data_IF_796744202364
#
_entry.id   IF_796744202364
#
_cell.length_a   1.000
_cell.length_b   1.000
_cell.length_c   1.000
_cell.angle_alpha   90.00
_cell.angle_beta   90.00
_cell.angle_gamma   90.00
#
_symmetry.space_group_name_H-M   'P 1'
#
loop_
_entity.id
_entity.type
_entity.pdbx_description
1 polymer ?
#
# COMPACT_ATOMS: atom_id res chain seq x y z
N UNK A 1 -1.32 -2.42 -16.37
CA UNK A 1 -2.02 -1.52 -16.83
C UNK A 1 -3.66 -2.30 -16.33
N UNK A 2 -4.27 -2.31 -15.38
CA UNK A 2 -5.77 -1.99 -15.29
C UNK A 2 -6.54 -1.71 -14.29
N UNK A 3 -6.55 -0.55 -14.76
CA UNK A 3 -6.99 0.39 -13.06
C UNK A 3 -8.24 1.63 -14.14
N UNK A 4 -9.26 1.16 -13.88
CA UNK A 4 -10.16 2.07 -14.04
C UNK A 4 -10.52 2.75 -15.85
N UNK A 5 -9.40 2.87 -16.48
CA UNK A 5 -9.32 3.22 -17.21
C UNK A 5 -9.82 2.21 -18.91
N UNK A 6 -9.78 1.10 -18.38
CA UNK A 6 -10.30 -0.01 -18.90
C UNK A 6 -12.00 -0.04 -19.33
N UNK A 7 -12.62 0.68 -18.44
CA UNK A 7 -13.98 0.70 -18.13
C UNK A 7 -14.13 2.44 -18.66
N UNK A 8 -13.69 3.23 -19.45
CA UNK A 8 -13.57 4.72 -20.11
C UNK A 8 -13.43 5.69 -18.96
N UNK A 9 -12.81 5.44 -17.85
CA UNK A 9 -12.72 6.40 -17.24
C UNK A 9 -11.66 7.23 -17.14
N UNK A 10 -10.39 7.70 -17.20
CA UNK A 10 -9.32 8.22 -16.56
C UNK A 10 -8.40 7.91 -15.81
N UNK A 11 -7.31 6.89 -16.17
CA UNK A 11 -6.02 6.05 -15.04
C UNK A 11 -6.31 6.74 -14.01
N UNK A 12 -6.20 6.30 -13.06
CA UNK A 12 -6.12 6.87 -11.82
C UNK A 12 -4.55 7.67 -11.27
N UNK A 13 -3.83 6.87 -12.08
CA UNK A 13 -2.35 8.09 -12.23
C UNK A 13 -2.47 9.46 -12.85
N UNK A 14 -3.65 9.40 -13.86
CA UNK A 14 -3.72 10.55 -14.73
C UNK A 14 -5.08 11.71 -13.56
N UNK A 15 -5.92 10.74 -12.56
CA UNK A 15 -6.88 11.62 -11.80
C UNK A 15 -6.12 13.11 -11.29
N UNK A 16 -7.54 13.52 -10.63
CA UNK A 16 -7.01 14.81 -10.00
C UNK A 16 -6.47 15.53 -11.05
N UNK A 17 -5.99 16.23 -12.15
CA UNK A 17 -5.43 16.90 -13.25
C UNK A 17 -4.05 16.56 -13.14
N UNK A 18 -3.95 14.92 -12.91
CA UNK A 18 -2.71 14.85 -13.13
C UNK A 18 -1.63 14.81 -11.81
N UNK A 19 -2.21 15.00 -10.48
CA UNK A 19 -1.63 15.00 -9.67
C UNK A 19 -1.16 14.13 -9.36
N UNK A 20 -1.40 13.09 -9.17
CA UNK A 20 -0.83 11.75 -8.61
C UNK A 20 -0.17 11.41 -9.84
N UNK A 21 0.03 12.21 -11.04
CA UNK A 21 1.11 11.29 -12.31
C UNK A 21 2.24 11.61 -11.67
N UNK A 22 2.97 10.17 -12.10
CA UNK A 22 4.37 9.79 -11.66
C UNK A 22 5.53 11.72 -11.67
N UNK A 23 5.17 12.21 -12.54
CA UNK A 23 5.56 13.69 -12.75
C UNK A 23 5.55 14.73 -11.88
N UNK A 24 4.59 14.93 -11.19
CA UNK A 24 3.86 15.59 -10.48
C UNK A 24 4.55 15.82 -9.33
N UNK A 25 5.51 14.54 -8.54
CA UNK A 25 6.00 14.67 -6.81
C UNK A 25 6.73 13.63 -7.44
N UNK A 26 7.84 13.95 -6.72
CA UNK A 26 9.08 12.76 -6.26
C UNK A 26 9.20 11.60 -5.83
N UNK A 27 7.85 11.88 -4.86
CA UNK A 27 7.17 10.74 -4.25
C UNK A 27 6.10 9.42 -4.77
N UNK A 28 5.86 9.65 -6.00
CA UNK A 28 4.87 9.65 -7.44
C UNK A 28 5.30 8.09 -7.54
N UNK A 29 5.26 6.77 -7.32
CA UNK A 29 5.59 5.57 -8.14
C UNK A 29 5.37 5.71 -9.68
N UNK A 30 6.22 5.27 -10.34
CA UNK A 30 6.13 5.34 -11.70
C UNK A 30 4.66 3.93 -11.99
N UNK A 31 3.84 4.30 -13.80
CA UNK A 31 2.14 4.06 -13.67
C UNK A 31 2.43 2.61 -13.86
N UNK A 32 3.37 1.30 -13.97
CA UNK A 32 3.58 0.03 -13.85
C UNK A 32 3.75 -0.32 -11.96
N UNK A 33 3.34 0.63 -11.36
CA UNK A 33 3.15 0.21 -9.50
C UNK A 33 1.98 -0.01 -9.70
N UNK A 34 0.57 0.46 -10.64
CA UNK A 34 -0.37 0.38 -9.95
C UNK A 34 -1.42 -0.92 -10.26
N UNK A 35 0.11 -1.93 -11.11
CA UNK A 35 -0.33 -3.32 -11.73
C UNK A 35 -0.62 -3.91 -10.23
N UNK A 36 -0.20 -3.65 -9.08
CA UNK A 36 -0.44 -4.67 -7.69
C UNK A 36 -2.05 -4.42 -7.93
N UNK A 37 -2.60 -3.39 -8.16
CA UNK A 37 -4.36 -3.40 -7.76
C UNK A 37 -5.08 -4.43 -8.54
N UNK A 38 -4.38 -5.26 -9.63
CA UNK A 38 -4.51 -6.67 -10.29
C UNK A 38 -4.23 -7.30 -8.88
N UNK A 39 -3.34 -7.83 -8.59
CA UNK A 39 -3.06 -8.59 -7.71
C UNK A 39 -4.12 -8.48 -6.39
N UNK A 40 -4.55 -7.52 -6.60
CA UNK A 40 -5.19 -7.04 -4.59
C UNK A 40 -6.67 -7.70 -5.19
N UNK A 41 -7.20 -7.15 -6.17
CA UNK A 41 -8.60 -7.15 -6.73
C UNK A 41 -9.06 -8.68 -7.08
N UNK A 42 -8.24 -9.21 -7.65
CA UNK A 42 -8.00 -10.98 -7.75
C UNK A 42 -8.17 -11.65 -6.37
N UNK A 43 -7.01 -11.21 -5.78
CA UNK A 43 -6.87 -11.74 -3.98
C UNK A 43 -8.47 -11.57 -3.45
N UNK A 44 -8.80 -10.11 -3.71
CA UNK A 44 -10.44 -9.61 -2.80
C UNK A 44 -11.59 -10.67 -3.50
N UNK A 45 -11.59 -11.17 -4.92
CA UNK A 45 -12.71 -11.57 -5.11
C UNK A 45 -12.41 -13.26 -5.03
N UNK A 46 -10.90 -14.07 -5.10
CA UNK A 46 -11.03 -15.08 -4.58
C UNK A 46 -11.12 -15.31 -3.00
N UNK A 47 -11.13 -14.47 -2.17
CA UNK A 47 -11.42 -13.95 -1.08
C UNK A 47 -13.17 -14.07 -0.92
N UNK A 48 -14.08 -13.40 -1.68
CA UNK A 48 -15.16 -13.74 -1.34
C UNK A 48 -15.49 -14.92 -1.79
N UNK A 49 -15.42 -15.26 -2.55
CA UNK A 49 -15.92 -16.62 -2.77
C UNK A 49 -15.24 -17.93 -1.93
N UNK A 50 -14.22 -17.73 -1.28
CA UNK A 50 -13.83 -18.48 -0.03
C UNK A 50 -14.57 -18.07 1.44
N UNK A 51 -15.00 -17.60 1.69
CA UNK A 51 -15.94 -16.79 2.67
C UNK A 51 -17.49 -17.50 1.85
N UNK A 52 -17.69 -17.34 0.77
CA UNK A 52 -18.72 -17.85 0.15
C UNK A 52 -19.13 -19.50 0.82
N UNK A 53 -17.97 -20.27 0.76
CA UNK A 53 -17.72 -21.47 1.02
C UNK A 53 -17.91 -21.91 2.58
N UNK A 54 -16.75 -20.91 3.41
CA UNK A 54 -16.39 -21.15 4.71
C UNK A 54 -17.21 -19.76 4.66
N UNK A 55 -18.58 -20.29 5.69
CA UNK A 55 -19.27 -19.31 6.38
C UNK A 55 -18.74 -19.34 7.80
N UNK A 56 -18.02 -19.91 8.51
CA UNK A 56 -17.61 -19.74 9.87
C UNK A 56 -16.12 -19.13 10.34
N UNK A 57 -15.90 -18.00 9.57
CA UNK A 57 -14.81 -17.45 9.57
C UNK A 57 -14.85 -16.69 10.96
N UNK A 58 -14.06 -17.14 12.15
CA UNK A 58 -14.45 -16.94 13.46
C UNK A 58 -13.22 -15.40 13.86
N UNK A 59 -12.63 -15.07 12.82
CA UNK A 59 -11.71 -13.98 12.66
C UNK A 59 -12.76 -12.59 12.45
N UNK A 60 -14.02 -12.95 11.43
CA UNK A 60 -14.85 -11.90 12.03
C UNK A 60 -14.91 -10.67 11.28
N UNK A 61 -14.23 -10.97 10.07
CA UNK A 61 -13.42 -9.60 8.86
C UNK A 61 -13.95 -8.92 8.11
N UNK A 62 -15.24 -10.29 7.77
CA UNK A 62 -16.34 -9.65 6.47
C UNK A 62 -16.41 -8.45 6.15
N UNK A 63 -17.30 -7.92 7.20
CA UNK A 63 -17.85 -6.19 7.43
C UNK A 63 -16.76 -5.09 7.52
N UNK A 64 -15.21 -5.51 7.96
CA UNK A 64 -14.10 -4.98 7.57
C UNK A 64 -13.88 -4.59 6.31
N UNK A 65 -13.57 -5.97 5.56
CA UNK A 65 -13.24 -6.29 3.78
C UNK A 65 -14.73 -4.91 3.48
N UNK A 66 -15.87 -5.33 3.56
CA UNK A 66 -16.92 -4.84 3.37
C UNK A 66 -16.51 -3.16 3.26
N UNK A 67 -16.34 -2.61 4.75
CA UNK A 67 -15.77 -1.18 4.94
C UNK A 67 -14.60 -1.06 3.94
N UNK A 68 -13.70 -1.94 3.51
CA UNK A 68 -12.32 -1.24 3.32
C UNK A 68 -12.86 -1.25 1.68
N UNK A 69 -13.22 -1.54 0.79
CA UNK A 69 -14.10 -2.01 -0.58
C UNK A 69 -14.50 -0.29 -0.88
N UNK A 70 -15.97 -0.44 0.34
CA UNK A 70 -16.68 1.42 0.38
C UNK A 70 -15.88 2.53 0.46
N UNK A 71 -15.09 2.40 1.25
CA UNK A 71 -13.67 3.04 1.28
C UNK A 71 -12.48 3.99 0.21
N UNK A 72 -12.62 2.71 -0.51
CA UNK A 72 -11.82 2.80 -1.67
C UNK A 72 -12.64 2.86 -2.92
N UNK A 73 -13.74 2.82 -2.82
CA UNK A 73 -14.88 3.20 -3.93
C UNK A 73 -14.80 4.88 -3.79
N UNK A 74 -14.86 4.82 -2.21
CA UNK A 74 -15.31 6.59 -2.16
C UNK A 74 -13.91 7.17 -2.43
N UNK A 75 -12.62 6.98 -1.76
CA UNK A 75 -11.37 7.40 -2.79
C UNK A 75 -11.12 7.62 -3.98
N UNK A 76 -11.26 6.36 -4.75
CA UNK A 76 -11.77 6.75 -5.89
C UNK A 76 -12.70 7.84 -6.71
N UNK A 77 -13.92 7.89 -6.28
CA UNK A 77 -14.71 9.21 -6.62
C UNK A 77 -13.53 10.59 -6.34
N UNK A 78 -13.66 10.72 -5.21
CA UNK A 78 -12.92 11.70 -4.22
C UNK A 78 -11.54 11.86 -5.45
N UNK A 79 -10.84 11.48 -5.50
CA UNK A 79 -9.34 12.01 -6.27
C UNK A 79 -10.08 12.27 -7.54
N UNK A 80 -11.07 11.77 -8.54
CA UNK A 80 -11.58 11.79 -9.68
C UNK A 80 -12.48 13.26 -9.72
N UNK A 81 -12.74 13.58 -8.71
CA UNK A 81 -13.35 14.94 -8.07
C UNK A 81 -12.27 16.18 -8.11
N UNK A 82 -10.94 16.06 -8.20
CA UNK A 82 -10.19 16.39 -7.74
C UNK A 82 -9.90 17.36 -6.58
N UNK A 83 -10.64 16.52 -5.33
CA UNK A 83 -10.76 16.93 -3.74
C UNK A 83 -10.02 16.17 -3.47
N UNK A 84 -8.69 16.49 -3.44
CA UNK A 84 -7.14 16.33 -2.84
C UNK A 84 -6.96 16.38 -1.23
N UNK A 85 -7.21 16.96 -0.53
CA UNK A 85 -7.44 16.95 0.86
C UNK A 85 -8.62 16.34 1.46
N UNK A 86 -9.46 16.03 0.83
CA UNK A 86 -10.77 14.92 0.92
C UNK A 86 -9.91 13.70 0.85
N UNK A 87 -9.45 13.32 -0.30
CA UNK A 87 -8.72 11.84 -0.53
C UNK A 87 -7.72 12.10 0.35
N UNK A 88 -6.90 12.03 1.11
CA UNK A 88 -6.57 12.15 2.09
C UNK A 88 -6.85 11.77 3.17
N UNK A 89 -8.47 12.06 3.97
CA UNK A 89 -9.17 12.21 4.78
C UNK A 89 -9.87 10.38 4.64
N UNK A 90 -10.12 10.37 3.43
CA UNK A 90 -10.92 9.01 3.03
C UNK A 90 -9.71 7.59 3.06
N UNK A 91 -8.45 8.11 2.51
CA UNK A 91 -7.20 6.92 2.12
C UNK A 91 -7.13 6.74 4.17
N UNK A 92 -6.67 7.65 4.57
CA UNK A 92 -6.47 7.64 6.51
C UNK A 92 -7.36 6.69 6.95
N UNK A 93 -8.77 7.06 6.27
CA UNK A 93 -9.86 6.02 7.23
C UNK A 93 -9.87 4.56 7.01
N UNK A 94 -9.49 4.65 5.05
CA UNK A 94 -9.14 3.20 5.08
C UNK A 94 -7.92 2.48 5.58
N UNK A 95 -6.75 3.46 5.82
CA UNK A 95 -5.88 2.66 6.12
C UNK A 95 -6.26 2.33 7.74
N UNK A 96 -6.82 3.13 8.69
CA UNK A 96 -7.11 2.29 9.52
C UNK A 96 -7.85 1.23 9.81
N UNK A 97 -9.04 0.91 9.15
CA UNK A 97 -10.17 -0.14 8.58
C UNK A 97 -8.67 -1.31 8.45
N UNK A 98 -7.86 -1.37 7.53
CA UNK A 98 -6.46 -2.28 6.93
C UNK A 98 -5.95 -2.74 8.19
N UNK A 99 -5.56 -2.07 9.28
CA UNK A 99 -4.69 -1.83 10.10
C UNK A 99 -5.48 -2.73 10.95
N UNK A 100 -6.94 -2.49 11.38
CA UNK A 100 -8.15 -3.01 12.17
C UNK A 100 -8.35 -4.31 11.78
N UNK A 101 -8.24 -4.79 10.40
CA UNK A 101 -7.92 -6.40 9.79
C UNK A 101 -6.58 -6.97 10.09
N UNK A 102 -5.65 -6.48 9.46
CA UNK A 102 -4.26 -6.89 10.37
C UNK A 102 -4.13 -7.15 11.79
N UNK A 103 -4.60 -6.40 12.25
CA UNK A 103 -4.45 -6.93 13.90
C UNK A 103 -5.97 -7.76 14.22
N UNK A 104 -6.71 -8.28 13.20
CA UNK A 104 -7.49 -9.33 13.52
C UNK A 104 -7.23 -10.81 12.95
N UNK A 105 -6.48 -10.84 11.97
CA UNK A 105 -5.64 -11.52 11.46
C UNK A 105 -4.59 -12.00 12.43
N UNK A 106 -3.88 -11.47 12.67
CA UNK A 106 -2.66 -11.50 13.54
C UNK A 106 -2.93 -12.22 15.02
N UNK A 107 -4.51 -11.56 15.37
CA UNK A 107 -4.83 -12.23 16.71
C UNK A 107 -5.36 -13.39 16.83
N UNK A 108 -5.91 -14.04 15.39
CA UNK A 108 -6.41 -14.99 15.39
C UNK A 108 -6.10 -15.87 14.21
N UNK A 109 -4.62 -16.54 14.13
CA UNK A 109 -4.22 -16.78 12.76
C UNK A 109 -4.84 -18.36 12.37
N UNK A 110 -5.59 -18.66 11.26
CA UNK A 110 -6.37 -19.79 10.66
C UNK A 110 -5.54 -20.76 10.08
N UNK A 111 -6.12 -22.01 10.48
CA UNK A 111 -4.99 -23.18 10.53
C UNK A 111 -4.92 -23.70 9.09
N UNK A 112 -6.02 -23.05 8.17
CA UNK A 112 -6.27 -23.55 6.76
C UNK A 112 -5.37 -22.59 6.05
N UNK A 113 -3.90 -23.37 5.19
CA UNK A 113 -3.30 -22.48 4.35
C UNK A 113 -4.14 -21.79 3.13
N UNK A 114 -4.86 -21.91 2.95
CA UNK A 114 -5.66 -21.77 1.55
C UNK A 114 -6.33 -20.20 2.04
N UNK A 115 -6.79 -20.36 3.33
CA UNK A 115 -7.53 -19.28 4.07
C UNK A 115 -6.35 -18.38 4.41
N UNK A 116 -5.69 -18.56 4.94
CA UNK A 116 -4.30 -17.58 5.18
C UNK A 116 -4.18 -16.94 3.70
N UNK A 117 -3.29 -17.86 2.60
CA UNK A 117 -3.27 -17.38 1.14
C UNK A 117 -4.17 -16.25 0.72
N UNK A 118 -5.74 -16.25 0.77
CA UNK A 118 -6.32 -15.92 -0.07
C UNK A 118 -6.90 -14.60 1.02
N UNK A 119 -6.96 -14.80 2.29
CA UNK A 119 -6.79 -13.47 3.07
C UNK A 119 -6.04 -13.01 3.86
N UNK A 120 -5.13 -13.65 4.06
CA UNK A 120 -3.88 -12.86 5.28
C UNK A 120 -2.72 -11.99 3.92
N UNK A 121 -2.53 -13.08 3.53
CA UNK A 121 -1.78 -12.70 2.14
C UNK A 121 -2.64 -11.43 1.08
N UNK A 122 -3.82 -11.49 0.73
CA UNK A 122 -4.68 -10.60 -0.20
C UNK A 122 -4.53 -9.01 0.55
N UNK A 123 -5.24 -9.45 2.39
CA UNK A 123 -5.42 -8.39 2.94
C UNK A 123 -4.25 -7.23 3.02
N UNK A 124 -3.23 -8.36 3.58
CA UNK A 124 -1.86 -7.87 3.63
C UNK A 124 -1.14 -6.82 2.67
N UNK A 125 -1.28 -7.14 1.25
CA UNK A 125 -0.78 -6.91 0.25
C UNK A 125 -1.81 -5.56 -0.12
N UNK A 126 -2.97 -5.29 0.16
CA UNK A 126 -3.76 -4.45 -0.09
C UNK A 126 -3.39 -3.25 1.03
N UNK A 127 -2.88 -3.48 2.77
CA UNK A 127 -2.58 -3.09 3.77
C UNK A 127 -1.42 -2.48 3.31
N UNK A 128 0.28 -2.83 2.84
CA UNK A 128 1.02 -2.32 2.27
C UNK A 128 0.77 -1.57 1.24
N UNK A 129 0.34 -1.78 0.41
CA UNK A 129 -0.06 -0.77 -0.77
C UNK A 129 -0.66 0.53 -0.19
N UNK A 130 -1.92 0.33 0.48
CA UNK A 130 -2.44 1.61 1.21
C UNK A 130 -1.42 2.34 2.09
N UNK A 131 -0.72 1.85 2.45
CA UNK A 131 0.43 2.38 3.15
C UNK A 131 1.47 3.77 2.23
N UNK A 132 1.79 3.03 1.42
CA UNK A 132 2.29 4.32 0.06
C UNK A 132 1.48 5.35 -0.47
N UNK A 133 0.08 4.47 -0.71
CA UNK A 133 -0.69 5.63 -1.31
C UNK A 133 -1.16 6.74 -0.46
N UNK A 134 -1.40 6.15 0.78
CA UNK A 134 -1.43 7.33 1.92
C UNK A 134 -0.57 8.39 1.61
N UNK A 135 0.71 7.92 1.32
CA UNK A 135 2.13 8.50 1.41
C UNK A 135 1.90 9.68 -0.16
N UNK A 136 1.19 9.13 -1.04
CA UNK A 136 1.35 9.30 -2.32
C UNK A 136 0.35 10.65 -2.24
N UNK A 137 -0.94 10.38 -1.65
CA UNK A 137 -1.79 11.37 -1.05
C UNK A 137 -1.44 12.61 -0.50
N UNK A 138 -1.04 12.02 0.18
CA UNK A 138 -0.50 13.37 1.25
C UNK A 138 0.30 14.29 0.58
N UNK A 139 1.78 13.69 0.24
CA UNK A 139 2.62 14.40 -0.72
C UNK A 139 1.83 14.97 -1.97
N UNK A 140 0.54 14.91 -3.01
CA UNK A 140 -0.22 15.76 -3.73
C UNK A 140 -0.67 16.55 -3.32
N UNK A 141 -1.27 16.18 -1.73
CA UNK A 141 -2.38 17.50 -1.03
C UNK A 141 -1.49 18.63 -0.73
N UNK A 142 -0.15 18.75 -0.23
CA UNK A 142 0.91 19.32 -0.14
C UNK A 142 1.36 20.21 -1.13
N UNK A 143 1.70 19.62 -2.31
CA UNK A 143 2.11 20.18 -3.68
C UNK A 143 0.41 21.08 -4.31
N UNK A 144 -0.45 20.44 -4.01
CA UNK A 144 -1.55 21.21 -4.43
C UNK A 144 -2.00 22.12 -3.62
N UNK A 145 -1.58 22.64 -2.17
CA UNK A 145 -1.74 23.37 -1.33
C UNK A 145 -0.95 24.55 -1.80
N UNK A 146 -0.04 24.50 -2.68
CA UNK A 146 0.61 25.89 -3.13
C UNK A 146 1.95 26.57 -1.35
N UNK A 147 1.93 25.11 -0.63
CA UNK A 147 2.83 25.45 0.75
C UNK A 147 4.50 25.20 -0.18
N UNK A 148 5.13 26.13 0.06
CA UNK A 148 6.49 26.36 -0.48
C UNK A 148 7.42 25.82 0.60
N UNK A 149 7.49 24.26 0.47
CA UNK A 149 7.89 23.19 1.26
C UNK A 149 9.52 23.11 1.28
N UNK A 150 9.95 24.46 1.50
CA UNK A 150 11.45 25.49 1.61
C UNK A 150 12.08 25.55 0.48
N UNK A 151 11.47 25.39 -0.84
CA UNK A 151 11.94 25.38 -2.12
C UNK A 151 12.82 24.01 -2.93
N UNK A 152 13.44 23.26 -2.04
CA UNK A 152 13.73 22.26 -2.84
C UNK A 152 12.73 20.64 -2.26
N UNK A 153 12.22 20.01 -2.94
CA UNK A 153 11.64 19.10 -2.76
C UNK A 153 12.22 17.57 -2.06
N UNK A 154 13.25 17.68 -2.46
CA UNK A 154 14.35 16.56 -2.52
C UNK A 154 14.30 16.18 -0.90
N UNK A 155 14.34 17.16 0.39
CA UNK A 155 14.28 16.93 1.55
C UNK A 155 13.29 16.01 2.08
N UNK A 156 12.42 16.63 1.71
CA UNK A 156 11.24 16.28 2.10
C UNK A 156 10.70 14.86 1.45
N UNK A 157 10.68 14.58 0.67
CA UNK A 157 10.92 13.55 -0.20
C UNK A 157 11.99 11.90 0.50
N UNK A 158 12.76 12.13 0.82
CA UNK A 158 13.71 11.90 1.73
C UNK A 158 13.00 10.78 3.39
N UNK A 159 12.48 12.47 3.93
CA UNK A 159 11.87 12.41 5.53
C UNK A 159 10.15 11.29 5.04
N UNK A 160 9.60 11.38 4.06
CA UNK A 160 8.51 10.64 4.03
C UNK A 160 9.15 9.19 3.42
N UNK A 161 9.64 9.05 2.60
CA UNK A 161 9.79 7.75 2.38
C UNK A 161 10.45 7.20 3.60
N UNK A 162 11.33 7.59 4.85
CA UNK A 162 11.81 6.96 5.77
C UNK A 162 10.75 7.01 6.99
N UNK A 163 9.39 7.38 6.33
CA UNK A 163 8.31 7.66 7.38
C UNK A 163 8.16 6.17 6.77
N UNK A 164 7.67 5.70 5.63
CA UNK A 164 7.56 4.73 4.71
C UNK A 164 7.97 3.70 5.15
N UNK A 165 9.99 3.52 5.05
CA UNK A 165 10.16 2.34 5.77
C UNK A 165 10.05 2.24 7.42
N UNK A 166 9.71 3.44 8.14
CA UNK A 166 9.51 2.92 9.25
C UNK A 166 8.27 2.02 9.91
N UNK A 167 6.91 2.87 8.85
CA UNK A 167 6.11 1.63 8.13
C UNK A 167 6.11 0.20 8.30
N UNK A 168 6.50 -0.09 7.10
CA UNK A 168 7.06 -1.80 6.70
C UNK A 168 8.03 -2.11 7.74
N UNK A 169 8.76 -1.51 8.23
CA UNK A 169 9.56 -2.37 9.39
C UNK A 169 8.58 -2.37 10.46
N UNK A 170 8.34 -1.40 11.07
CA UNK A 170 7.03 -1.97 12.02
C UNK A 170 6.38 -2.84 11.88
N UNK A 171 5.87 -2.91 10.53
CA UNK A 171 4.34 -3.68 10.41
C UNK A 171 5.10 -5.15 9.81
N UNK A 172 6.31 -5.29 9.99
CA UNK A 172 7.52 -6.84 9.51
C UNK A 172 7.78 -7.38 10.87
N UNK A 173 8.25 -6.48 11.83
CA UNK A 173 8.75 -6.74 13.13
C UNK A 173 7.72 -6.91 14.23
N UNK A 174 6.00 -6.59 14.70
CA UNK A 174 5.34 -6.90 14.99
C UNK A 174 4.53 -7.80 14.36
N UNK A 175 4.63 -7.72 13.05
CA UNK A 175 4.20 -9.31 12.50
C UNK A 175 4.91 -10.36 12.44
N UNK A 176 6.22 -10.54 13.14
CA UNK A 176 6.87 -11.58 13.58
C UNK A 176 6.69 -13.09 12.76
N UNK A 177 6.78 -12.32 11.04
CA UNK A 177 7.18 -13.14 9.92
C UNK A 177 5.55 -13.73 9.45
N UNK A 178 4.23 -13.33 10.16
CA UNK A 178 3.06 -13.55 9.89
C UNK A 178 2.62 -13.29 8.01
N UNK A 179 2.13 -14.20 7.51
CA UNK A 179 1.55 -14.03 5.89
C UNK A 179 1.17 -12.39 5.88
N UNK A 180 0.51 -12.03 6.97
CA UNK A 180 -0.33 -10.71 6.39
C UNK A 180 0.67 -9.97 6.40
N UNK A 181 2.18 -10.32 7.49
CA UNK A 181 3.17 -8.87 7.62
C UNK A 181 3.74 -8.72 6.58
N UNK A 182 4.16 -10.10 5.75
CA UNK A 182 5.20 -10.86 4.95
C UNK A 182 4.60 -10.24 4.01
N UNK A 183 3.33 -10.22 3.22
CA UNK A 183 2.81 -9.45 2.31
C UNK A 183 2.74 -8.29 2.44
N UNK A 184 2.54 -7.83 3.23
CA UNK A 184 2.51 -6.40 3.69
C UNK A 184 3.80 -5.25 3.12
N UNK A 185 4.59 -5.80 3.92
CA UNK A 185 6.26 -5.40 3.73
C UNK A 185 6.36 -6.02 2.25
N UNK A 186 6.23 -6.87 1.76
CA UNK A 186 6.41 -6.90 -0.19
C UNK A 186 5.93 -5.93 -0.83
N UNK A 187 4.58 -5.14 -0.44
CA UNK A 187 3.38 -4.34 -0.90
C UNK A 187 4.18 -2.63 -1.06
N UNK A 188 4.87 -2.78 0.18
CA UNK A 188 5.55 -1.65 0.51
C UNK A 188 7.13 -1.66 0.28
N UNK A 189 8.06 -2.76 0.12
CA UNK A 189 8.95 -2.75 -0.69
C UNK A 189 8.61 -2.24 -2.15
N UNK A 190 7.51 -3.12 -2.87
CA UNK A 190 7.37 -3.14 -4.17
C UNK A 190 6.89 -1.50 -4.80
N UNK A 191 6.08 -0.57 -3.84
CA UNK A 191 5.05 0.44 -4.02
C UNK A 191 6.56 1.65 -3.71
N UNK A 192 7.90 1.62 -2.81
CA UNK A 192 8.70 2.57 -2.90
C UNK A 192 9.64 2.18 -4.10
N UNK A 193 9.70 1.01 -4.14
CA UNK A 193 11.28 0.47 -5.92
C UNK A 193 10.30 0.78 -6.88
N UNK A 194 8.87 1.17 -6.90
CA UNK A 194 8.77 1.82 -7.95
C UNK A 194 8.75 3.65 -8.34
N UNK A 195 8.95 3.93 -6.88
CA UNK A 195 9.29 5.51 -6.85
C UNK A 195 10.95 5.93 -7.38
N UNK A 196 11.53 4.55 -7.13
CA UNK A 196 12.77 4.42 -7.00
C UNK A 196 13.60 4.87 -8.85
N UNK A 197 12.26 3.65 -9.46
CA UNK A 197 12.10 3.42 -10.68
C UNK A 197 12.07 4.68 -11.25
N UNK A 198 10.52 5.83 -10.91
CA UNK A 198 10.15 6.56 -11.34
C UNK A 198 11.39 7.90 -11.56
N UNK A 199 12.15 7.91 -10.40
CA UNK A 199 13.28 8.86 -10.14
C UNK A 199 14.74 8.78 -11.00
N UNK A 200 14.22 7.57 -11.35
CA UNK A 200 15.49 7.15 -12.25
C UNK A 200 15.33 7.36 -14.19
N UNK A 201 14.18 7.36 -14.18
CA UNK A 201 14.42 6.89 -15.38
C UNK A 201 12.97 8.22 -15.80
N UNK A 202 12.33 8.94 -15.01
CA UNK A 202 11.27 10.03 -15.55
C UNK A 202 11.76 10.91 -14.67
N UNK A 203 10.73 12.13 -14.65
CA UNK A 203 10.91 13.53 -14.25
C UNK A 203 9.71 13.69 -12.83
N UNK A 204 10.02 14.33 -12.01
CA UNK A 204 11.17 14.83 -11.79
C UNK A 204 12.78 14.27 -11.64
N UNK A 205 13.52 14.18 -12.23
CA UNK A 205 14.78 13.30 -11.98
C UNK A 205 15.39 13.40 -10.85
N UNK A 206 15.79 12.54 -9.60
CA UNK A 206 16.68 13.09 -8.65
C UNK A 206 17.38 11.35 -8.29
N UNK A 207 18.77 11.54 -8.21
CA UNK A 207 19.28 10.31 -7.76
C UNK A 207 19.59 10.13 -6.10
N UNK A 208 19.45 11.30 -5.57
CA UNK A 208 19.12 11.38 -4.02
C UNK A 208 17.72 10.56 -3.51
N UNK A 209 16.86 10.67 -4.17
CA UNK A 209 15.47 10.47 -3.98
C UNK A 209 15.33 8.80 -4.13
N UNK A 210 15.88 9.08 -5.36
CA UNK A 210 15.81 7.03 -6.03
C UNK A 210 16.71 6.42 -5.23
N UNK A 211 17.43 6.73 -4.68
CA UNK A 211 18.57 5.89 -3.37
C UNK A 211 18.30 6.02 -2.46
N UNK A 212 17.79 7.00 -1.47
CA UNK A 212 16.41 6.99 -0.37
C UNK A 212 15.76 5.67 -0.76
N UNK A 213 15.29 5.79 -1.81
CA UNK A 213 13.93 4.79 -2.25
C UNK A 213 14.54 3.45 -2.15
N UNK A 214 15.61 3.21 -2.60
CA UNK A 214 15.78 2.13 -3.27
C UNK A 214 16.69 1.35 -1.81
N UNK A 215 17.11 2.23 -0.75
CA UNK A 215 17.56 2.01 0.60
C UNK A 215 16.33 1.69 1.38
N UNK A 216 15.73 2.25 1.51
CA UNK A 216 14.45 2.10 2.29
C UNK A 216 13.64 0.72 1.84
N UNK A 217 13.28 0.45 0.55
CA UNK A 217 12.97 -0.42 -0.29
C UNK A 217 14.08 -2.24 0.29
N UNK A 218 15.02 -2.17 0.21
CA UNK A 218 15.98 -2.83 0.70
C UNK A 218 15.84 -3.22 2.33
N UNK A 219 15.92 -2.31 2.87
CA UNK A 219 15.86 -2.20 4.39
C UNK A 219 14.51 -2.87 4.82
N UNK A 220 13.31 -2.61 4.34
CA UNK A 220 11.77 -3.56 4.68
C UNK A 220 11.78 -4.63 4.03
N UNK A 221 12.23 -5.04 3.29
CA UNK A 221 12.44 -6.48 2.79
C UNK A 221 13.57 -7.15 3.63
N UNK A 222 15.21 -6.83 3.55
CA UNK A 222 15.93 -7.39 4.92
C UNK A 222 14.93 -7.89 6.10
N UNK A 223 14.07 -6.58 6.60
CA UNK A 223 13.72 -6.74 8.55
C UNK A 223 12.51 -7.95 8.18
N UNK A 224 11.89 -7.99 6.75
CA UNK A 224 11.14 -8.95 6.82
C UNK A 224 11.31 -10.82 6.36
N UNK A 225 12.24 -10.57 5.72
CA UNK A 225 12.50 -12.14 5.29
C UNK A 225 13.98 -12.19 6.59
N UNK A 226 14.33 -11.08 7.39
CA UNK A 226 14.79 -12.25 8.51
C UNK A 226 13.95 -12.54 9.84
N UNK A 227 12.11 -11.49 9.93
CA UNK A 227 11.53 -11.69 10.57
C UNK A 227 10.76 -13.46 10.16
N UNK A 228 10.52 -13.24 8.74
CA UNK A 228 10.12 -14.79 8.22
C UNK A 228 11.38 -15.85 8.50
N UNK A 229 12.45 -15.84 8.31
CA UNK A 229 13.37 -16.89 8.51
C UNK A 229 13.30 -17.15 9.87
N UNK A 230 13.34 -16.31 10.94
CA UNK A 230 13.36 -16.87 12.07
C UNK A 230 12.06 -17.39 12.98
N UNK A 231 10.74 -17.00 12.11
CA UNK A 231 9.54 -17.91 12.51
C UNK A 231 9.66 -19.49 11.78
N UNK A 232 10.20 -19.74 10.31
CA UNK A 232 10.43 -20.88 9.98
C UNK A 232 11.85 -21.69 11.14
N UNK A 233 12.39 -21.06 11.72
CA UNK A 233 13.40 -21.66 12.65
C UNK A 233 12.82 -21.90 13.59
N UNK A 234 12.16 -21.41 14.23
CA UNK A 234 11.44 -21.22 15.68
C UNK A 234 11.09 -22.89 15.55
N UNK A 235 11.61 -23.44 16.75
CA UNK A 235 11.00 -24.73 17.17
C UNK A 235 9.41 -24.78 17.31
N UNK A 236 8.81 -25.69 16.96
CA UNK A 236 7.14 -26.04 17.02
C UNK A 236 7.11 -26.59 18.26
N UNK A 237 6.92 -26.11 19.23
CA UNK A 237 6.69 -26.56 20.88
C UNK A 237 5.23 -27.23 20.70
#
# INVERSE_FOLDING_TARGET
>A
MIGVGVFGGTPIAEAAGGVLASDSTHLAPASGAFSIWTLIYVGLGAYTLWQWWDFDDRRRIAWLVVASQLLNAAWILVVQAGQVWLSVVVIVVLLGVLVALFLRLRATPTRNPIGAAVADGTLGVYLGWVCVATVANVAAALASSGVDAGGNPVPWSVVVLAVAGLVGVALAVVGRGSLVATAAAAAITWGVAWIAVARLQGQPESTTTATAAAAVAGLVALVALVALARRITAPRD
#
